data_IF_005129045614
#
_entry.id   IF_005129045614
#
_cell.length_a   1.000
_cell.length_b   1.000
_cell.length_c   1.000
_cell.angle_alpha   90.00
_cell.angle_beta   90.00
_cell.angle_gamma   90.00
#
_symmetry.space_group_name_H-M   'P 1'
#
loop_
_entity.id
_entity.type
_entity.pdbx_description
1 polymer ?
#
# COMPACT_ATOMS: atom_id res chain seq x y z
N UNK A 1 3.69 -1.15 5.07
CA UNK A 1 3.09 -1.90 5.41
C UNK A 1 3.05 -1.33 7.09
N UNK A 2 3.58 -1.18 7.84
CA UNK A 2 3.51 -0.69 9.33
C UNK A 2 2.34 0.20 9.52
N UNK A 3 2.98 1.39 8.74
CA UNK A 3 1.70 2.46 8.80
C UNK A 3 0.39 2.43 8.29
N UNK A 4 0.10 1.61 7.37
CA UNK A 4 -1.11 0.93 6.88
C UNK A 4 -1.48 0.28 8.04
N UNK A 5 -1.05 -0.79 8.55
CA UNK A 5 -1.20 -1.89 10.18
C UNK A 5 -1.88 -0.92 10.96
N UNK A 6 -1.17 0.02 11.39
CA UNK A 6 -2.19 0.98 12.61
C UNK A 6 -2.87 1.72 12.08
N UNK A 7 -2.67 2.32 10.80
CA UNK A 7 -3.91 2.68 10.30
C UNK A 7 -5.55 2.07 10.44
N UNK A 8 -5.48 0.64 10.06
CA UNK A 8 -6.63 -0.55 9.70
C UNK A 8 -6.52 -0.55 11.21
N UNK A 9 -6.00 -0.77 12.10
CA UNK A 9 -6.11 -0.82 13.75
C UNK A 9 -7.30 0.60 14.44
N UNK A 10 -6.64 1.50 13.76
CA UNK A 10 -7.28 2.29 14.58
C UNK A 10 -9.11 2.76 13.67
N UNK A 11 -9.36 1.98 12.77
CA UNK A 11 -10.19 2.21 11.40
C UNK A 11 -10.43 3.34 10.91
N UNK A 12 -9.26 3.71 10.33
CA UNK A 12 -8.95 4.96 9.95
C UNK A 12 -9.56 5.08 8.39
N UNK A 13 -9.13 3.48 7.73
CA UNK A 13 -9.31 3.11 6.46
C UNK A 13 -9.49 1.44 6.57
N UNK A 14 -9.75 0.79 5.22
CA UNK A 14 -10.02 -0.56 5.39
C UNK A 14 -9.21 -0.85 3.89
N UNK A 15 -9.06 -2.26 3.82
CA UNK A 15 -8.67 -2.57 2.46
C UNK A 15 -9.19 -2.12 1.18
N UNK A 16 -10.61 -1.74 1.63
CA UNK A 16 -11.64 -1.39 0.25
C UNK A 16 -11.30 0.40 0.20
N UNK A 17 -10.92 0.70 1.09
CA UNK A 17 -10.96 2.49 1.47
C UNK A 17 -10.28 2.96 -0.24
N UNK A 18 -11.21 3.71 -0.94
CA UNK A 18 -11.00 4.19 -2.27
C UNK A 18 -10.03 5.66 -1.69
N UNK A 19 -8.90 5.45 -2.35
CA UNK A 19 -7.79 6.81 -2.64
C UNK A 19 -8.09 7.07 -3.72
N UNK A 20 -7.64 8.49 -3.69
CA UNK A 20 -7.25 9.57 -5.26
C UNK A 20 -5.52 9.15 -5.05
N UNK A 21 -4.70 8.83 -5.79
CA UNK A 21 -3.31 8.72 -6.30
C UNK A 21 -3.30 9.92 -7.16
N UNK A 22 -3.43 11.35 -6.65
CA UNK A 22 -2.88 12.54 -7.17
C UNK A 22 -2.21 13.31 -6.26
N UNK A 23 -1.43 13.83 -6.79
CA UNK A 23 -0.33 15.09 -6.03
C UNK A 23 -0.89 16.58 -5.43
N UNK A 24 -1.01 16.19 -4.35
CA UNK A 24 -1.26 17.28 -3.99
C UNK A 24 -0.08 18.55 -2.91
N UNK A 25 -0.26 19.74 -2.71
CA UNK A 25 0.57 20.01 -1.69
C UNK A 25 -0.13 19.95 0.06
N UNK A 26 0.45 18.74 0.34
CA UNK A 26 0.22 18.42 1.83
C UNK A 26 0.57 19.45 2.70
N UNK A 27 1.22 20.42 2.75
CA UNK A 27 1.66 22.05 3.63
C UNK A 27 3.03 22.10 3.23
N UNK A 28 3.25 23.63 3.15
CA UNK A 28 4.48 24.01 3.01
C UNK A 28 5.11 23.82 1.73
N UNK A 29 4.09 23.76 0.98
CA UNK A 29 4.96 23.65 -0.53
C UNK A 29 5.75 22.07 -0.51
N UNK A 30 5.27 21.11 0.36
CA UNK A 30 5.49 19.92 0.19
C UNK A 30 4.29 19.03 -0.57
N UNK A 31 5.12 18.68 -2.53
CA UNK A 31 4.47 17.89 -3.12
C UNK A 31 4.86 17.00 -3.40
N UNK A 32 5.05 15.67 -2.89
CA UNK A 32 5.41 14.14 -2.82
C UNK A 32 4.93 14.16 -4.30
N UNK A 33 5.77 12.91 -5.47
CA UNK A 33 5.02 12.46 -6.51
C UNK A 33 4.93 11.02 -6.29
N UNK A 34 4.66 10.09 -7.57
CA UNK A 34 5.00 8.81 -7.85
C UNK A 34 5.74 8.72 -7.77
N UNK A 35 7.11 7.59 -7.79
CA UNK A 35 8.50 7.75 -8.68
C UNK A 35 8.15 7.40 -9.99
N UNK A 36 7.20 7.06 -10.64
CA UNK A 36 7.16 7.05 -12.58
C UNK A 36 6.40 8.39 -12.95
N UNK A 37 6.22 9.40 -11.71
CA UNK A 37 5.69 10.60 -12.65
C UNK A 37 4.03 10.40 -12.75
N UNK A 38 3.60 9.28 -12.56
CA UNK A 38 1.52 8.98 -13.28
C UNK A 38 1.04 9.06 -12.17
N UNK A 39 -0.23 9.48 -12.11
CA UNK A 39 -1.25 9.64 -11.16
C UNK A 39 -2.33 8.68 -11.91
N UNK A 40 -2.87 7.84 -10.71
CA UNK A 40 -3.38 6.78 -10.92
C UNK A 40 -4.68 6.68 -10.71
N UNK A 41 -5.46 8.06 -10.50
CA UNK A 41 -6.99 8.63 -9.77
C UNK A 41 -7.06 7.76 -8.57
N UNK A 42 -8.06 6.94 -8.65
CA UNK A 42 -8.80 6.54 -7.56
C UNK A 42 -8.04 4.44 -7.51
N UNK A 43 -7.93 4.67 -6.51
CA UNK A 43 -7.19 3.27 -6.38
C UNK A 43 -7.43 2.74 -5.23
N UNK A 44 -7.83 1.58 -4.69
CA UNK A 44 -7.96 1.27 -2.98
C UNK A 44 -6.60 0.91 -2.34
N UNK A 45 -6.64 1.17 -1.17
CA UNK A 45 -5.57 0.74 -0.10
C UNK A 45 -4.91 -0.42 -0.10
N UNK A 46 -5.90 -1.57 0.11
CA UNK A 46 -5.00 -2.45 -0.92
C UNK A 46 -3.76 -2.16 -2.29
N UNK A 47 -4.43 -1.96 -3.22
CA UNK A 47 -3.81 -1.87 -4.47
C UNK A 47 -2.38 -0.70 -4.17
N UNK A 48 -2.36 0.10 -3.22
CA UNK A 48 -1.88 1.14 -3.01
C UNK A 48 -0.61 0.68 -2.15
N UNK A 49 -1.02 -0.33 -1.15
CA UNK A 49 -0.25 -0.90 -0.21
C UNK A 49 1.23 -2.08 -1.06
N UNK A 50 0.06 -2.72 -1.86
CA UNK A 50 0.83 -3.40 -3.21
C UNK A 50 1.96 -3.26 -3.96
N UNK A 51 0.87 -2.34 -4.40
CA UNK A 51 2.01 -1.17 -5.17
C UNK A 51 3.60 -0.41 -4.86
N UNK A 52 2.58 0.29 -3.64
CA UNK A 52 3.91 1.03 -2.80
C UNK A 52 3.91 2.52 -3.28
N UNK A 53 2.35 2.86 -3.56
CA UNK A 53 1.87 4.05 -3.98
C UNK A 53 2.22 5.38 -2.80
N UNK A 54 3.14 6.07 -3.19
CA UNK A 54 3.02 7.30 -2.32
C UNK A 54 2.21 8.29 -1.65
N UNK A 55 1.36 8.50 -2.12
CA UNK A 55 -0.09 9.44 -1.95
C UNK A 55 -0.86 9.17 -1.71
N UNK A 56 -0.87 7.99 -1.47
CA UNK A 56 -2.35 7.17 -0.50
C UNK A 56 -1.73 6.48 0.92
N UNK A 57 -0.51 6.55 0.67
CA UNK A 57 0.23 6.31 1.84
C UNK A 57 0.43 7.51 2.85
N UNK A 58 0.84 8.59 1.88
CA UNK A 58 0.59 9.76 3.25
C UNK A 58 -0.44 10.08 3.60
N UNK A 59 -1.74 10.06 2.44
CA UNK A 59 -3.45 10.35 3.03
C UNK A 59 -3.77 9.30 3.99
N UNK A 60 -2.87 8.15 4.16
CA UNK A 60 -3.42 7.56 5.33
C UNK A 60 -2.93 7.91 6.55
N UNK A 61 -1.54 8.16 6.43
CA UNK A 61 -0.90 8.74 7.75
C UNK A 61 -1.31 9.92 8.29
N UNK A 62 -2.08 10.95 7.59
CA UNK A 62 -2.92 11.99 7.64
C UNK A 62 -4.14 11.39 8.18
N UNK A 63 -5.28 10.44 7.85
CA UNK A 63 -6.09 10.14 8.23
C UNK A 63 -5.96 9.24 9.52
N UNK A 64 -5.38 8.83 9.76
CA UNK A 64 -4.87 7.86 11.15
C UNK A 64 -4.28 8.93 11.92
N UNK A 65 -3.67 10.06 11.67
CA UNK A 65 -3.01 11.00 12.40
C UNK A 65 -1.68 10.27 12.43
N UNK A 66 -0.93 11.41 11.97
CA UNK A 66 1.04 10.60 11.97
C UNK A 66 1.42 10.90 13.49
N UNK A 67 1.28 11.46 14.17
CA UNK A 67 1.73 11.61 15.51
C UNK A 67 1.25 10.20 16.34
N UNK A 68 0.19 9.66 15.96
CA UNK A 68 -0.37 8.75 16.41
C UNK A 68 0.40 7.46 15.93
N UNK A 69 0.74 7.20 14.88
CA UNK A 69 1.32 6.33 14.25
C UNK A 69 2.51 6.22 14.68
N UNK A 70 3.44 7.80 14.56
CA UNK A 70 4.89 7.43 15.02
C UNK A 70 4.85 7.30 16.67
N UNK A 71 3.96 7.72 17.79
CA UNK A 71 4.00 6.98 18.75
C UNK A 71 4.24 5.46 19.16
N UNK A 72 2.97 4.73 18.17
CA UNK A 72 2.92 3.17 18.81
C UNK A 72 4.05 2.72 17.52
N UNK A 73 4.79 3.07 16.15
CA UNK A 73 6.35 2.77 16.24
C UNK A 73 7.66 2.54 17.14
N UNK A 74 6.94 4.06 17.74
CA UNK A 74 8.22 4.37 18.45
C UNK A 74 8.00 3.09 20.09
N UNK A 75 6.68 2.79 20.80
CA UNK A 75 6.46 2.47 21.89
C UNK A 75 6.24 0.79 21.73
N UNK A 76 6.14 0.33 20.24
CA UNK A 76 6.24 -0.90 19.79
C UNK A 76 7.69 -1.16 19.32
N UNK A 77 8.13 -1.07 17.94
CA UNK A 77 8.77 -1.84 17.60
C UNK A 77 10.41 -1.10 16.96
N UNK A 78 10.08 -0.08 16.91
CA UNK A 78 11.22 0.82 16.40
C UNK A 78 12.02 1.67 17.48
N UNK A 79 12.96 1.90 17.31
CA UNK A 79 14.10 2.95 18.35
C UNK A 79 14.55 4.01 17.30
N UNK A 80 13.86 5.19 17.22
CA UNK A 80 14.43 6.71 16.82
C UNK A 80 15.74 7.03 17.67
N UNK A 81 16.03 7.91 16.16
CA UNK A 81 17.24 8.58 16.92
C UNK A 81 17.00 9.65 17.76
N UNK A 82 16.12 10.68 17.19
CA UNK A 82 14.81 11.56 18.32
C UNK A 82 14.26 10.99 19.22
N UNK A 83 13.99 11.82 20.21
CA UNK A 83 12.76 11.42 21.03
C UNK A 83 11.21 12.02 20.53
N UNK A 84 11.40 13.30 19.44
CA UNK A 84 10.65 13.96 19.16
C UNK A 84 10.28 13.76 17.43
N UNK A 85 9.03 13.26 17.60
CA UNK A 85 8.42 13.21 15.82
C UNK A 85 8.48 14.57 14.92
N UNK A 86 9.51 14.31 14.16
CA UNK A 86 10.12 15.21 13.04
C UNK A 86 9.61 15.51 11.40
N UNK A 87 8.84 14.23 11.28
CA UNK A 87 8.81 13.48 10.03
C UNK A 87 7.54 14.16 9.33
N UNK A 88 6.23 13.94 10.97
CA UNK A 88 4.82 14.34 10.44
C UNK A 88 4.40 13.21 9.41
N UNK A 89 3.47 13.56 8.45
CA UNK A 89 2.94 12.32 7.38
C UNK A 89 3.87 11.63 6.49
N UNK A 90 5.19 12.48 6.64
CA UNK A 90 5.92 12.23 5.20
C UNK A 90 6.69 10.35 6.18
N UNK A 91 6.05 11.07 7.34
CA UNK A 91 6.71 9.20 7.68
C UNK A 91 6.55 7.71 6.82
N UNK A 92 4.93 8.00 6.07
CA UNK A 92 4.41 7.20 5.40
C UNK A 92 5.34 6.44 4.68
N UNK A 93 6.12 7.48 3.81
CA UNK A 93 7.03 7.20 2.86
C UNK A 93 8.91 7.16 3.10
N UNK A 94 9.09 6.91 4.57
CA UNK A 94 10.36 6.70 5.21
C UNK A 94 10.89 7.49 5.38
N UNK A 95 10.94 9.12 5.60
CA UNK A 95 11.49 10.20 6.45
C UNK A 95 12.68 9.69 7.17
N UNK A 96 11.70 8.82 8.10
CA UNK A 96 12.07 8.73 9.37
C UNK A 96 13.29 7.32 9.61
N UNK A 97 14.52 7.54 9.46
CA UNK A 97 15.94 6.88 10.11
C UNK A 97 15.54 5.62 11.10
N UNK A 98 15.43 4.26 10.49
CA UNK A 98 14.82 3.42 11.31
C UNK A 98 16.66 2.15 11.20
N UNK A 99 16.69 1.48 12.43
CA UNK A 99 17.10 0.38 12.45
C UNK A 99 16.54 -0.39 11.72
N UNK A 100 16.85 -1.01 10.95
CA UNK A 100 16.45 -2.39 9.81
C UNK A 100 16.36 -3.82 10.70
N UNK A 101 16.96 -3.37 11.61
CA UNK A 101 16.90 -5.06 12.69
C UNK A 101 15.46 -4.92 13.61
N UNK A 102 14.99 -3.50 13.72
CA UNK A 102 13.97 -3.04 14.09
C UNK A 102 12.57 -2.91 13.08
N UNK A 103 13.16 -2.95 11.89
CA UNK A 103 11.86 -3.06 10.86
C UNK A 103 11.76 -4.64 10.52
N UNK A 104 12.76 -5.81 10.94
CA UNK A 104 12.90 -6.86 10.75
C UNK A 104 12.28 -7.55 12.01
N UNK A 105 12.12 -6.78 13.07
CA UNK A 105 11.57 -7.39 14.14
C UNK A 105 10.11 -7.41 14.08
N UNK A 106 9.59 -6.26 13.17
CA UNK A 106 8.37 -5.81 13.15
C UNK A 106 7.45 -6.83 11.70
N UNK A 107 8.55 -6.86 10.80
CA UNK A 107 7.81 -8.03 9.73
C UNK A 107 7.63 -9.20 11.11
N UNK A 108 8.69 -10.08 11.26
CA UNK A 108 8.57 -10.92 12.65
C UNK A 108 7.64 -11.01 13.62
N UNK A 109 6.51 -9.97 13.44
CA UNK A 109 5.53 -9.81 14.54
C UNK A 109 4.50 -9.85 13.76
N UNK A 110 4.46 -9.22 12.40
CA UNK A 110 3.29 -9.80 11.05
C UNK A 110 3.08 -10.87 11.31
N UNK A 111 4.42 -11.85 10.71
CA UNK A 111 4.21 -12.72 10.49
C UNK A 111 4.02 -14.01 11.68
N UNK A 112 3.71 -13.54 13.04
CA UNK A 112 3.82 -13.94 14.18
C UNK A 112 2.63 -13.42 14.91
N UNK A 113 1.26 -13.20 14.25
CA UNK A 113 0.07 -12.73 14.62
C UNK A 113 -0.01 -11.68 15.40
N UNK A 114 1.33 -10.61 15.27
CA UNK A 114 0.90 -8.94 15.71
C UNK A 114 2.43 -9.20 17.05
N UNK A 115 2.63 -10.19 17.34
CA UNK A 115 3.26 -10.64 18.83
C UNK A 115 5.14 -10.72 18.34
N UNK A 116 5.99 -9.36 18.51
CA UNK A 116 7.04 -9.44 18.61
C UNK A 116 7.55 -9.79 19.45
N UNK A 117 8.47 -11.02 19.35
CA UNK A 117 9.44 -11.10 20.52
C UNK A 117 10.93 -10.56 20.39
N UNK A 118 11.59 -10.44 21.76
CA UNK A 118 13.00 -10.37 21.79
C UNK A 118 13.99 -10.71 20.83
N UNK A 119 14.95 -10.02 20.31
CA UNK A 119 16.04 -10.47 19.59
C UNK A 119 17.03 -11.59 20.29
N UNK A 120 17.30 -12.81 20.42
CA UNK A 120 18.51 -13.09 21.20
C UNK A 120 19.75 -13.77 20.16
N UNK A 121 20.35 -13.20 20.68
CA UNK A 121 22.05 -13.43 19.64
C UNK A 121 22.89 -14.38 20.31
N UNK A 122 22.84 -14.36 21.66
CA UNK A 122 23.69 -15.78 22.38
C UNK A 122 23.18 -16.21 22.51
N UNK A 123 22.38 -17.60 22.75
CA UNK A 123 21.76 -18.63 23.00
C UNK A 123 22.12 -19.43 24.33
N UNK A 124 24.10 -19.40 24.67
CA UNK A 124 24.05 -20.29 25.53
C UNK A 124 25.29 -20.14 25.82
N UNK A 125 26.07 -19.90 26.68
CA UNK A 125 27.59 -19.80 27.17
C UNK A 125 28.15 -20.53 28.13
N UNK A 126 29.26 -21.56 27.61
CA UNK A 126 29.96 -23.23 28.18
C UNK A 126 31.09 -22.37 28.65
N UNK A 127 31.78 -23.06 29.58
CA UNK A 127 33.00 -23.17 29.68
C UNK A 127 33.66 -24.77 29.38
N UNK A 128 34.83 -25.22 29.03
CA UNK A 128 35.61 -26.15 28.61
C UNK A 128 34.88 -27.00 28.86
N UNK A 129 34.34 -27.36 30.15
CA UNK A 129 34.13 -28.30 31.53
C UNK A 129 32.70 -29.12 30.72
N UNK A 130 31.97 -27.95 30.50
CA UNK A 130 30.19 -28.11 29.88
C UNK A 130 29.81 -27.63 30.69
N UNK A 131 30.65 -26.74 32.32
CA UNK A 131 29.52 -25.90 32.93
C UNK A 131 28.89 -24.79 32.22
N UNK A 132 27.86 -24.58 32.49
CA UNK A 132 27.26 -23.36 31.74
C UNK A 132 27.10 -21.87 32.55
N UNK A 133 27.42 -20.83 31.95
CA UNK A 133 27.80 -19.57 31.85
C UNK A 133 26.44 -19.23 32.10
N UNK A 134 25.65 -18.57 30.87
CA UNK A 134 25.04 -18.58 30.32
C UNK A 134 23.78 -19.18 29.85
N UNK A 135 22.74 -19.04 29.76
CA UNK A 135 21.40 -19.76 29.02
C UNK A 135 20.83 -18.32 28.73
N UNK A 136 19.80 -18.50 27.30
CA UNK A 136 19.03 -17.21 27.09
C UNK A 136 17.73 -17.56 27.68
N UNK A 137 17.16 -16.86 28.31
CA UNK A 137 15.71 -16.44 29.11
C UNK A 137 14.53 -17.23 27.47
N UNK A 138 13.55 -18.13 27.94
CA UNK A 138 12.43 -18.39 27.08
C UNK A 138 11.66 -17.06 26.62
N UNK A 139 12.20 -16.81 25.60
CA UNK A 139 11.13 -15.43 24.85
C UNK A 139 9.59 -15.28 25.18
N UNK A 140 9.18 -16.62 25.35
CA UNK A 140 7.87 -17.09 25.23
C UNK A 140 6.62 -15.97 25.86
N UNK A 141 7.89 -15.66 27.42
CA UNK A 141 7.26 -14.90 28.47
C UNK A 141 7.35 -13.24 28.25
N UNK A 142 7.96 -12.88 27.14
CA UNK A 142 8.74 -11.43 26.61
C UNK A 142 7.72 -10.74 25.76
N UNK A 143 7.03 -11.59 24.79
CA UNK A 143 5.94 -10.92 23.69
C UNK A 143 5.65 -9.73 24.09
N UNK A 144 5.49 -8.72 22.96
CA UNK A 144 5.05 -7.28 22.82
C UNK A 144 4.61 -7.46 21.47
N UNK A 145 3.31 -7.08 21.93
CA UNK A 145 2.01 -7.61 21.14
C UNK A 145 2.22 -5.41 20.51
N UNK A 146 2.58 -5.51 19.26
CA UNK A 146 2.29 -4.41 18.15
C UNK A 146 1.45 -4.60 17.05
N UNK A 147 0.47 -5.70 16.56
CA UNK A 147 -0.82 -6.00 16.53
C UNK A 147 -1.71 -6.72 17.17
N UNK A 148 -2.98 -5.99 16.60
CA UNK A 148 -3.59 -7.19 16.42
C UNK A 148 -3.64 -8.43 15.52
N UNK A 149 -4.00 -10.01 16.11
CA UNK A 149 -4.00 -10.71 15.29
C UNK A 149 -4.45 -10.69 14.11
N UNK A 150 -5.69 -9.75 14.11
CA UNK A 150 -6.74 -10.41 13.27
C UNK A 150 -5.56 -8.62 12.29
N UNK A 151 -5.15 -7.55 12.12
CA UNK A 151 -5.01 -6.64 11.55
C UNK A 151 -3.29 -7.61 11.08
N UNK A 152 -2.61 -8.31 11.43
CA UNK A 152 -1.91 -8.97 11.48
C UNK A 152 -2.34 -9.81 10.14
N UNK A 153 -3.17 -11.01 9.92
CA UNK A 153 -3.71 -11.47 9.21
C UNK A 153 -4.26 -10.76 7.99
N UNK A 154 -5.07 -9.42 8.32
CA UNK A 154 -4.89 -8.55 7.23
C UNK A 154 -3.48 -8.25 6.46
N UNK A 155 -2.96 -7.56 7.00
CA UNK A 155 -2.22 -7.16 6.33
C UNK A 155 -1.17 -8.08 5.62
N UNK A 156 -0.74 -9.01 6.54
CA UNK A 156 0.23 -10.39 5.90
C UNK A 156 -1.07 -11.28 4.02
N UNK A 157 -2.44 -10.99 4.22
CA UNK A 157 -2.93 -11.29 3.11
C UNK A 157 -2.84 -10.35 1.91
N UNK A 158 -2.90 -8.95 2.13
CA UNK A 158 -2.43 -8.00 0.97
C UNK A 158 -0.61 -8.50 0.49
N UNK A 159 0.05 -8.18 1.46
CA UNK A 159 1.51 -8.29 1.10
C UNK A 159 1.65 -9.76 0.62
N UNK A 160 1.20 -11.56 0.65
CA UNK A 160 0.98 -12.47 0.24
C UNK A 160 0.57 -12.09 -1.52
N UNK A 161 0.11 -11.13 -1.09
CA UNK A 161 -0.26 -11.32 -3.40
C UNK A 161 1.01 -10.49 -3.96
N UNK A 162 1.70 -10.04 -3.25
CA UNK A 162 3.08 -9.35 -3.93
C UNK A 162 3.99 -10.79 -4.18
N UNK A 163 3.70 -11.77 -3.65
CA UNK A 163 4.26 -13.01 -4.62
C UNK A 163 3.75 -13.90 -5.22
N UNK A 164 2.42 -13.72 -5.67
CA UNK A 164 1.33 -14.46 -6.66
C UNK A 164 1.08 -13.85 -7.84
N UNK A 165 1.41 -14.51 -8.92
CA UNK A 165 1.80 -13.51 -10.03
C UNK A 165 0.20 -13.08 -10.86
N UNK A 166 -1.46 -14.25 -10.46
CA UNK A 166 -2.29 -13.88 -10.36
C UNK A 166 -2.91 -12.53 -9.68
N UNK A 167 -2.17 -12.11 -8.77
CA UNK A 167 -2.74 -11.10 -8.46
C UNK A 167 -2.00 -9.71 -8.22
N UNK A 168 -0.25 -10.28 -8.59
CA UNK A 168 0.43 -8.68 -9.29
C UNK A 168 1.87 -9.57 -10.00
N UNK A 169 1.43 -9.20 -10.99
CA UNK A 169 2.55 -9.42 -11.72
C UNK A 169 4.06 -8.90 -11.91
N UNK A 170 4.48 -7.44 -11.36
CA UNK A 170 4.90 -6.97 -11.33
C UNK A 170 5.77 -7.44 -9.96
N UNK A 171 5.77 -7.63 -8.69
CA UNK A 171 6.03 -7.57 -7.89
C UNK A 171 6.35 -9.34 -7.61
N UNK A 172 5.57 -9.98 -8.26
CA UNK A 172 6.04 -11.64 -8.15
C UNK A 172 7.38 -12.11 -9.25
N UNK A 173 7.89 -11.30 -9.87
CA UNK A 173 9.15 -11.24 -10.44
C UNK A 173 10.02 -11.70 -9.22
N UNK A 174 9.69 -10.92 -7.74
CA UNK A 174 10.59 -11.40 -6.90
C UNK A 174 9.92 -12.82 -5.99
N UNK A 175 9.39 -13.46 -6.62
CA UNK A 175 8.63 -14.15 -5.66
C UNK A 175 9.32 -15.31 -5.52
N UNK A 176 9.26 -16.25 -4.04
CA UNK A 176 10.10 -17.72 -3.90
C UNK A 176 9.61 -18.68 -4.62
N UNK A 177 10.82 -19.47 -4.56
CA UNK A 177 10.05 -21.10 -5.60
C UNK A 177 11.10 -22.28 -4.50
N UNK A 178 10.29 -23.14 -4.51
CA UNK A 178 10.45 -24.38 -3.90
C UNK A 178 11.50 -25.06 -4.84
N UNK A 179 12.21 -25.97 -4.30
CA UNK A 179 13.09 -27.03 -5.43
C UNK A 179 12.29 -27.35 -6.08
N UNK A 180 12.47 -27.35 -7.26
CA UNK A 180 11.49 -27.62 -8.53
C UNK A 180 10.45 -26.88 -9.57
N UNK A 181 10.63 -25.49 -8.59
CA UNK A 181 10.32 -24.55 -9.01
C UNK A 181 9.02 -24.02 -9.03
N UNK A 182 8.32 -24.72 -8.55
CA UNK A 182 6.91 -24.48 -7.77
C UNK A 182 6.49 -23.31 -6.80
N UNK A 183 5.76 -22.16 -7.09
CA UNK A 183 5.56 -21.21 -6.11
C UNK A 183 5.96 -21.45 -4.80
N UNK A 184 6.64 -20.75 -3.64
CA UNK A 184 6.71 -21.07 -2.59
C UNK A 184 6.07 -19.50 -1.82
N UNK A 185 5.20 -19.85 -1.03
CA UNK A 185 4.05 -18.30 -0.52
C UNK A 185 4.80 -17.82 0.21
N UNK A 186 4.87 -15.98 0.01
CA UNK A 186 5.76 -15.19 1.12
C UNK A 186 4.78 -13.69 0.75
N UNK A 187 5.21 -13.28 1.81
CA UNK A 187 4.69 -11.70 1.80
C UNK A 187 5.63 -11.12 1.23
N UNK A 188 6.02 -10.27 1.03
CA UNK A 188 6.80 -9.34 0.14
C UNK A 188 6.39 -7.97 0.31
N UNK A 189 7.55 -7.08 0.89
CA UNK A 189 7.48 -5.60 0.83
C UNK A 189 8.56 -4.85 0.00
N UNK A 190 8.88 -4.37 -0.92
CA UNK A 190 10.07 -3.57 -0.89
C UNK A 190 9.69 -2.23 -1.01
N UNK A 191 11.23 -1.46 -0.81
CA UNK A 191 11.25 -0.10 -0.40
C UNK A 191 11.97 0.60 -1.48
N UNK A 192 12.03 1.80 -1.38
CA UNK A 192 13.38 2.73 -2.16
C UNK A 192 13.07 4.11 -1.51
N UNK A 193 14.35 4.57 -1.13
CA UNK A 193 14.66 5.73 -0.88
C UNK A 193 14.19 7.22 -1.79
N UNK A 194 14.10 8.11 -1.58
CA UNK A 194 14.19 9.15 -2.70
C UNK A 194 16.33 9.00 -3.26
N UNK A 195 16.18 9.46 -4.10
CA UNK A 195 17.81 8.94 -4.82
C UNK A 195 18.24 7.92 -5.04
N UNK A 196 17.49 7.06 -4.74
CA UNK A 196 17.50 5.58 -4.40
C UNK A 196 19.07 5.31 -4.10
N UNK A 197 19.28 5.98 -2.66
CA UNK A 197 20.40 6.07 -1.43
C UNK A 197 20.40 4.33 -1.00
N UNK A 198 18.95 3.87 -0.88
CA UNK A 198 18.45 2.95 -0.06
C UNK A 198 17.21 2.10 -0.89
N UNK A 199 17.88 0.91 -0.96
CA UNK A 199 16.76 -0.10 -1.64
C UNK A 199 16.42 -1.39 -0.42
N UNK A 200 15.55 -1.98 -0.49
CA UNK A 200 14.95 -2.93 0.71
C UNK A 200 14.12 -3.78 0.14
N UNK A 201 13.93 -5.11 0.82
CA UNK A 201 13.10 -5.74 0.67
C UNK A 201 12.84 -6.42 2.03
N UNK A 202 11.74 -7.09 2.46
CA UNK A 202 11.31 -7.68 3.45
C UNK A 202 10.02 -8.26 3.37
N UNK A 203 10.65 -9.59 3.82
CA UNK A 203 9.85 -10.94 3.83
C UNK A 203 9.61 -11.70 4.42
N UNK A 204 8.29 -12.64 4.93
CA UNK A 204 8.40 -13.84 5.59
C UNK A 204 7.81 -14.93 4.95
N UNK A 205 7.30 -15.87 5.31
CA UNK A 205 7.00 -17.27 4.62
C UNK A 205 6.05 -17.32 5.58
N UNK A 206 4.56 -18.31 5.10
CA UNK A 206 3.51 -18.71 5.61
C UNK A 206 4.21 -19.41 6.70
N UNK A 207 3.62 -19.34 8.29
CA UNK A 207 3.61 -20.11 9.10
C UNK A 207 3.97 -22.12 9.20
N UNK A 208 4.75 -22.60 9.88
CA UNK A 208 5.01 -23.80 9.67
C UNK A 208 3.30 -24.65 10.20
N UNK A 209 3.36 -25.83 9.13
CA UNK A 209 2.65 -26.47 10.25
C UNK A 209 2.75 -27.33 11.09
N UNK A 210 3.89 -27.47 11.08
CA UNK A 210 4.60 -28.41 12.29
C UNK A 210 4.79 -26.60 13.44
N UNK A 211 4.21 -26.96 14.53
CA UNK A 211 4.60 -25.93 15.89
C UNK A 211 6.04 -25.73 16.18
N UNK A 212 6.73 -26.95 16.33
CA UNK A 212 7.85 -26.70 16.72
C UNK A 212 9.19 -26.06 15.22
N UNK A 213 8.24 -26.04 13.56
CA UNK A 213 9.25 -25.57 12.73
C UNK A 213 9.13 -23.79 12.50
N UNK A 214 10.07 -23.78 12.23
CA UNK A 214 10.97 -22.54 11.92
C UNK A 214 10.06 -21.66 11.29
N UNK A 215 9.30 -20.13 11.59
CA UNK A 215 8.72 -19.23 10.86
C UNK A 215 10.13 -17.93 10.66
N UNK A 216 10.12 -18.11 9.41
CA UNK A 216 11.36 -17.17 8.58
C UNK A 216 10.79 -15.57 7.89
N UNK A 217 11.71 -15.11 8.46
CA UNK A 217 11.31 -13.78 8.31
C UNK A 217 12.66 -13.66 7.85
N UNK A 218 12.91 -12.32 6.40
CA UNK A 218 14.37 -11.78 6.32
C UNK A 218 14.40 -10.43 5.71
N UNK A 219 15.09 -9.55 5.61
CA UNK A 219 15.40 -8.65 5.10
C UNK A 219 16.68 -8.37 4.45
N UNK A 220 16.61 -7.20 3.79
CA UNK A 220 17.69 -6.44 2.43
C UNK A 220 17.92 -5.61 2.19
N UNK A 221 19.13 -4.92 2.63
CA UNK A 221 19.78 -3.86 2.06
C UNK A 221 20.63 -3.70 0.99
N UNK A 222 20.25 -3.04 0.31
CA UNK A 222 21.09 -2.54 -0.63
C UNK A 222 21.65 -0.73 -0.61
N UNK A 223 22.52 -0.63 -0.43
CA UNK A 223 22.81 0.80 -0.42
C UNK A 223 24.25 1.64 -0.12
N UNK A 224 24.81 2.86 -0.45
CA UNK A 224 26.13 2.74 -0.11
C UNK A 224 26.56 3.31 1.19
N UNK A 225 27.46 2.75 2.14
CA UNK A 225 27.50 2.94 3.49
C UNK A 225 27.54 4.72 3.51
N UNK A 226 28.34 5.73 2.49
CA UNK A 226 28.39 6.92 2.76
C UNK A 226 26.95 7.58 2.53
N UNK A 227 26.12 7.24 2.52
CA UNK A 227 24.89 7.28 1.52
C UNK A 227 24.62 8.43 0.36
N UNK A 228 25.79 8.00 -0.48
CA UNK A 228 25.74 8.37 -1.95
C UNK A 228 24.76 8.15 -2.64
N UNK A 229 24.20 8.36 -3.48
CA UNK A 229 23.27 7.84 -4.32
C UNK A 229 23.67 6.60 -5.14
N UNK A 230 23.19 5.11 -5.29
CA UNK A 230 23.62 3.91 -6.08
C UNK A 230 23.59 4.05 -7.34
N UNK A 231 24.51 4.49 -7.64
CA UNK A 231 24.86 4.64 -9.25
C UNK A 231 24.58 3.49 -10.50
N UNK A 232 23.19 3.26 -11.10
CA UNK A 232 23.21 2.29 -11.69
C UNK A 232 22.65 1.19 -11.35
N UNK A 233 22.16 0.83 -9.68
CA UNK A 233 21.25 -0.21 -9.06
C UNK A 233 19.77 -0.18 -9.88
N UNK A 234 19.35 -0.87 -10.67
CA UNK A 234 18.02 -1.44 -10.96
C UNK A 234 17.10 -1.24 -9.99
N UNK A 235 15.80 -0.46 -9.90
CA UNK A 235 14.69 -0.77 -8.51
C UNK A 235 14.72 -2.22 -8.41
N UNK A 236 15.00 -2.95 -8.93
CA UNK A 236 14.20 -4.46 -8.62
C UNK A 236 15.63 -4.96 -7.56
N UNK A 237 16.47 -4.76 -7.72
CA UNK A 237 18.05 -5.11 -6.65
C UNK A 237 17.59 -5.60 -5.58
N UNK A 238 16.82 -4.85 -4.94
CA UNK A 238 16.70 -5.50 -3.85
C UNK A 238 15.58 -6.58 -3.58
N UNK A 239 14.83 -6.53 -4.44
CA UNK A 239 13.90 -8.12 -4.54
C UNK A 239 14.13 -8.98 -4.96
N UNK A 240 15.35 -8.91 -5.94
CA UNK A 240 16.24 -10.19 -6.14
C UNK A 240 17.10 -10.56 -5.87
N UNK A 241 17.87 -10.18 -4.97
CA UNK A 241 18.99 -10.05 -4.03
C UNK A 241 17.88 -11.06 -2.75
N UNK A 242 17.02 -10.32 -2.42
CA UNK A 242 16.04 -10.98 -1.25
C UNK A 242 15.16 -12.25 -1.75
N UNK A 243 14.82 -12.44 -2.80
CA UNK A 243 14.30 -13.66 -3.55
C UNK A 243 15.48 -14.79 -3.86
N UNK A 244 16.96 -14.08 -4.09
CA UNK A 244 18.21 -15.12 -4.42
C UNK A 244 18.56 -15.66 -2.57
N UNK A 245 18.69 -14.97 -1.71
CA UNK A 245 18.95 -15.19 -0.41
C UNK A 245 18.12 -16.10 0.30
N UNK A 246 16.85 -15.72 0.16
CA UNK A 246 15.75 -16.55 0.73
C UNK A 246 15.92 -17.69 0.99
N UNK A 247 15.40 -18.15 -1.13
CA UNK A 247 15.44 -19.34 -1.42
C UNK A 247 16.26 -20.27 -0.84
N UNK A 248 17.96 -19.77 -0.72
CA UNK A 248 18.74 -20.27 -0.49
C UNK A 248 18.61 -20.91 1.05
N UNK A 249 18.08 -20.12 2.21
CA UNK A 249 17.61 -20.45 3.85
C UNK A 249 16.73 -20.82 3.43
N UNK A 250 15.94 -21.36 2.92
CA UNK A 250 14.16 -21.88 2.70
C UNK A 250 14.70 -23.05 2.00
N UNK A 251 15.60 -23.36 1.38
CA UNK A 251 15.47 -24.67 0.67
C UNK A 251 15.11 -25.84 1.00
N UNK A 252 15.51 -26.31 2.70
CA UNK A 252 14.88 -27.40 3.03
C UNK A 252 13.36 -26.99 4.34
N UNK A 253 13.32 -25.73 3.80
CA UNK A 253 12.18 -25.64 5.31
C UNK A 253 11.02 -26.32 3.98
N UNK A 254 10.16 -27.29 5.06
CA UNK A 254 8.68 -27.36 4.68
C UNK A 254 8.10 -26.34 3.54
N UNK A 255 7.29 -27.04 2.78
CA UNK A 255 6.19 -25.58 2.27
C UNK A 255 4.74 -25.45 3.34
N UNK A 256 4.55 -24.28 3.75
CA UNK A 256 3.23 -23.88 4.08
C UNK A 256 2.51 -23.07 3.34
N UNK A 257 1.32 -22.98 3.35
CA UNK A 257 0.79 -21.88 2.70
C UNK A 257 0.03 -20.89 3.82
N UNK A 258 -0.70 -19.51 3.53
CA UNK A 258 -1.23 -18.55 4.27
C UNK A 258 -2.18 -19.20 4.59
N UNK A 259 -2.91 -19.41 6.06
CA UNK A 259 -4.15 -19.36 6.36
C UNK A 259 -4.93 -18.22 6.05
N UNK A 260 -6.02 -18.16 5.41
CA UNK A 260 -6.93 -17.39 5.17
C UNK A 260 -7.50 -16.71 6.51
N UNK A 261 -7.66 -15.21 6.76
CA UNK A 261 -7.85 -14.27 7.81
C UNK A 261 -9.48 -14.91 8.41
N UNK A 262 -9.00 -15.28 9.28
CA UNK A 262 -11.43 -15.34 9.96
C UNK A 262 -11.98 -13.88 9.94
N UNK A 263 -11.72 -13.51 9.03
CA UNK A 263 -12.73 -12.10 8.86
C UNK A 263 -13.59 -11.90 8.05
N UNK A 264 -14.93 -11.17 7.83
CA UNK A 264 -15.65 -10.61 7.43
C UNK A 264 -14.93 -10.86 5.68
N UNK A 265 -15.49 -11.55 4.86
CA UNK A 265 -14.96 -11.36 3.71
C UNK A 265 -16.61 -10.69 2.93
N UNK A 266 -16.38 -9.41 2.47
CA UNK A 266 -17.39 -8.95 1.68
C UNK A 266 -17.07 -8.96 0.07
N UNK A 267 -18.46 -9.38 -0.57
CA UNK A 267 -18.34 -9.12 -2.30
C UNK A 267 -18.59 -7.46 -2.59
N UNK A 268 -17.74 -6.80 -3.16
CA UNK A 268 -17.84 -5.56 -2.70
C UNK A 268 -17.59 -4.98 -4.82
N UNK A 269 -17.71 -3.77 -4.84
CA UNK A 269 -17.67 -3.49 -6.35
C UNK A 269 -15.78 -3.03 -6.40
N UNK A 270 -15.03 -3.60 -7.73
CA UNK A 270 -13.76 -3.39 -7.55
C UNK A 270 -13.07 -2.10 -7.60
N UNK A 271 -13.90 -1.49 -7.92
CA UNK A 271 -13.24 -0.25 -8.19
C UNK A 271 -13.93 1.05 -6.98
N UNK A 272 -14.67 1.16 -6.51
CA UNK A 272 -15.03 1.71 -5.18
C UNK A 272 -14.96 0.83 -3.88
N UNK A 273 -14.85 -0.23 -3.52
CA UNK A 273 -14.70 -0.61 -2.33
C UNK A 273 -16.30 -1.02 -1.75
N UNK A 274 -16.92 -0.10 -2.58
CA UNK A 274 -18.18 0.03 -1.78
C UNK A 274 -19.35 -1.27 -1.84
N UNK A 275 -20.42 -1.80 -1.45
CA UNK A 275 -21.35 -2.79 -1.84
C UNK A 275 -21.54 -2.74 -3.58
N UNK A 276 -21.96 -3.55 -3.88
CA UNK A 276 -22.32 -3.71 -5.54
C UNK A 276 -23.67 -2.90 -5.67
N UNK A 277 -23.91 -2.19 -6.68
CA UNK A 277 -24.78 -1.56 -6.80
C UNK A 277 -25.55 -1.30 -8.10
N UNK A 278 -26.47 -0.39 -8.86
CA UNK A 278 -26.40 -0.23 -10.01
C UNK A 278 -24.66 0.29 -11.21
N UNK A 279 -24.32 0.42 -10.02
CA UNK A 279 -23.08 1.74 -11.15
C UNK A 279 -22.03 -0.15 -11.37
N UNK A 280 -22.08 -1.06 -10.51
CA UNK A 280 -20.95 -1.88 -11.00
C UNK A 280 -21.00 -2.64 -11.95
N UNK A 281 -19.88 -2.83 -12.43
CA UNK A 281 -19.16 -3.46 -13.77
C UNK A 281 -18.89 -4.68 -13.34
N UNK A 282 -17.38 -4.78 -12.12
CA UNK A 282 -17.20 -5.93 -12.01
C UNK A 282 -17.25 -5.83 -10.05
N UNK A 283 -17.28 -7.33 -9.61
CA UNK A 283 -16.87 -7.66 -8.00
C UNK A 283 -16.05 -8.27 -7.87
N UNK A 284 -15.38 -8.10 -6.81
CA UNK A 284 -14.66 -8.98 -5.59
C UNK A 284 -15.03 -9.67 -4.38
N UNK A 285 -14.30 -10.00 -4.04
CA UNK A 285 -13.97 -10.17 -2.50
C UNK A 285 -13.05 -9.37 -1.77
N UNK A 286 -13.42 -8.84 -0.96
CA UNK A 286 -12.42 -8.36 0.02
C UNK A 286 -12.52 -8.65 2.09
N UNK A 287 -11.63 -8.52 2.67
CA UNK A 287 -11.85 -8.69 3.90
C UNK A 287 -11.49 -7.34 4.81
N UNK A 288 -12.43 -7.61 6.27
CA UNK A 288 -12.27 -6.39 6.44
C UNK A 288 -12.32 -6.63 8.29
N UNK A 289 -11.85 -5.51 8.96
CA UNK A 289 -12.14 -5.82 10.40
C UNK A 289 -13.54 -5.79 11.10
N UNK A 290 -14.01 -6.55 11.99
CA UNK A 290 -15.36 -6.22 12.64
C UNK A 290 -15.83 -5.05 12.25
N UNK A 291 -16.99 -4.77 11.96
CA UNK A 291 -17.46 -3.16 11.80
C UNK A 291 -17.44 -2.42 10.94
N UNK A 292 -16.16 -2.34 10.29
CA UNK A 292 -15.66 -1.21 9.43
C UNK A 292 -16.14 -2.23 7.82
N UNK A 293 -16.97 -2.89 7.93
CA UNK A 293 -17.71 -3.39 5.95
C UNK A 293 -18.13 -2.09 5.96
N UNK A 294 -18.30 -2.36 4.38
CA UNK A 294 -19.08 -0.89 3.94
C UNK A 294 -20.34 -0.75 3.92
N UNK A 295 -21.08 0.14 4.10
CA UNK A 295 -22.62 0.16 4.08
C UNK A 295 -23.05 0.69 3.02
N UNK A 296 -22.18 1.71 2.51
CA UNK A 296 -22.94 1.91 0.94
C UNK A 296 -22.54 1.29 -0.27
N UNK A 297 -23.09 1.92 -1.34
CA UNK A 297 -23.51 1.88 -2.71
C UNK A 297 -23.30 2.42 -3.59
N UNK A 298 -22.60 2.29 -4.79
CA UNK A 298 -22.57 3.88 -5.90
C UNK A 298 -22.49 4.98 -5.56
N UNK A 299 -21.72 5.73 -4.25
CA UNK A 299 -21.97 7.01 -3.53
C UNK A 299 -21.23 8.26 -4.64
N UNK A 300 -19.96 7.29 -4.58
CA UNK A 300 -19.20 8.39 -6.05
C UNK A 300 -19.91 8.30 -7.74
N UNK A 301 -20.99 7.75 -7.50
CA UNK A 301 -21.44 7.79 -8.96
C UNK A 301 -22.57 8.74 -9.14
N UNK A 302 -23.11 9.15 -10.06
CA UNK A 302 -23.77 10.17 -10.28
C UNK A 302 -24.34 10.29 -12.19
N UNK A 303 -25.53 10.46 -11.65
CA UNK A 303 -26.16 10.52 -13.10
C UNK A 303 -26.53 11.92 -13.91
N UNK A 304 -25.75 12.54 -14.81
CA UNK A 304 -25.56 13.89 -15.55
C UNK A 304 -26.38 14.29 -16.51
N UNK A 305 -27.11 14.94 -17.33
CA UNK A 305 -27.44 15.20 -18.38
C UNK A 305 -26.03 16.29 -19.12
N UNK A 306 -25.70 15.66 -20.03
CA UNK A 306 -24.39 16.25 -20.68
C UNK A 306 -24.64 16.08 -22.28
N UNK A 307 -24.05 17.30 -22.96
CA UNK A 307 -24.00 17.56 -23.71
C UNK A 307 -23.27 16.82 -24.95
N UNK A 308 -23.88 16.17 -25.76
CA UNK A 308 -23.12 15.22 -26.72
C UNK A 308 -21.70 15.68 -27.32
N UNK A 309 -21.98 16.67 -27.81
CA UNK A 309 -20.98 17.89 -28.82
C UNK A 309 -19.88 18.23 -27.70
N UNK A 310 -19.60 18.27 -26.64
CA UNK A 310 -18.85 19.17 -26.03
C UNK A 310 -17.92 17.91 -24.85
N UNK A 311 -19.20 16.76 -23.90
CA UNK A 311 -18.79 16.14 -23.30
C UNK A 311 -19.07 16.83 -21.96
N UNK A 312 -19.62 17.79 -21.85
CA UNK A 312 -19.89 19.05 -20.58
C UNK A 312 -21.19 18.59 -19.75
N UNK A 313 -21.17 19.16 -19.15
CA UNK A 313 -22.86 18.85 -17.64
C UNK A 313 -23.50 19.70 -18.70
N UNK A 314 -24.42 19.65 -19.21
CA UNK A 314 -25.79 20.11 -19.98
C UNK A 314 -26.28 21.30 -19.73
N UNK A 315 -26.55 22.48 -19.99
CA UNK A 315 -27.46 23.41 -19.89
C UNK A 315 -28.18 24.41 -20.92
N UNK A 316 -28.79 25.19 -20.95
CA UNK A 316 -30.08 25.75 -22.17
C UNK A 316 -28.77 26.10 -23.22
N UNK A 317 -27.52 26.71 -22.74
CA UNK A 317 -26.63 27.47 -23.55
C UNK A 317 -25.97 26.57 -24.01
N UNK A 318 -26.12 24.90 -24.30
CA UNK A 318 -24.98 23.72 -24.68
C UNK A 318 -25.87 24.01 -26.41
N UNK A 319 -25.07 23.66 -27.21
CA UNK A 319 -25.41 23.87 -28.75
C UNK A 319 -26.12 22.39 -29.43
N UNK A 320 -25.14 21.25 -28.78
CA UNK A 320 -25.28 20.09 -29.20
C UNK A 320 -26.50 18.96 -28.17
N UNK A 321 -26.81 17.87 -28.56
CA UNK A 321 -28.10 17.10 -28.33
C UNK A 321 -27.43 16.77 -26.83
N UNK A 322 -28.62 16.55 -25.98
CA UNK A 322 -29.01 15.78 -24.70
C UNK A 322 -28.54 14.38 -23.90
N UNK A 323 -27.70 14.47 -23.02
CA UNK A 323 -28.20 12.68 -23.43
C UNK A 323 -27.59 12.56 -21.75
N UNK A 324 -28.30 11.41 -21.38
CA UNK A 324 -28.17 11.17 -19.47
C UNK A 324 -27.47 10.01 -19.23
N UNK A 325 -26.43 10.15 -18.58
CA UNK A 325 -25.46 8.82 -18.32
C UNK A 325 -24.74 8.86 -16.79
N UNK A 326 -24.78 8.19 -16.63
CA UNK A 326 -23.83 8.01 -15.15
C UNK A 326 -22.27 7.67 -15.27
N UNK A 327 -21.60 8.70 -14.54
CA UNK A 327 -20.42 9.09 -14.39
C UNK A 327 -19.75 8.85 -12.98
N UNK A 328 -18.59 8.54 -12.91
CA UNK A 328 -17.92 7.97 -11.71
C UNK A 328 -17.33 9.42 -11.41
N UNK A 329 -17.73 10.01 -10.17
CA UNK A 329 -17.40 11.64 -9.40
C UNK A 329 -16.66 11.55 -8.42
N UNK A 330 -14.92 11.46 -8.97
CA UNK A 330 -14.12 11.45 -7.54
C UNK A 330 -14.46 13.26 -6.87
N UNK A 331 -15.06 13.94 -7.37
CA UNK A 331 -15.11 15.57 -6.81
C UNK A 331 -15.70 14.82 -5.08
N UNK A 332 -16.58 13.91 -5.31
CA UNK A 332 -17.29 13.34 -3.79
C UNK A 332 -16.37 12.87 -2.88
N UNK A 333 -14.62 12.54 -3.48
CA UNK A 333 -14.07 11.57 -2.89
C UNK A 333 -12.98 12.88 -1.57
N UNK A 334 -12.55 11.99 -0.85
CA UNK A 334 -11.86 13.21 0.03
C UNK A 334 -12.12 14.47 0.68
N UNK A 335 -13.66 14.65 0.50
CA UNK A 335 -14.18 16.17 0.37
C UNK A 335 -14.20 17.15 2.30
N UNK A 336 -13.20 15.87 3.36
CA UNK A 336 -13.15 16.73 4.08
C UNK A 336 -11.68 17.04 4.17
N UNK A 337 -10.85 17.22 3.00
CA UNK A 337 -9.64 17.21 2.92
C UNK A 337 -9.96 18.18 1.38
N UNK A 338 -10.16 20.17 1.32
CA UNK A 338 -10.62 20.91 0.26
C UNK A 338 -9.22 20.76 -0.67
N UNK A 339 -8.08 20.93 -0.26
CA UNK A 339 -6.73 20.49 -0.78
C UNK A 339 -6.70 19.68 -1.89
N UNK A 340 -6.97 18.54 -0.98
CA UNK A 340 -6.81 16.92 -1.92
C UNK A 340 -8.43 17.11 -2.77
N UNK A 341 -9.84 17.20 -2.40
CA UNK A 341 -9.96 17.34 -3.19
C UNK A 341 -10.44 18.54 -4.47
N UNK A 342 -9.81 19.47 -4.41
CA UNK A 342 -9.51 20.57 -5.67
C UNK A 342 -8.47 19.92 -6.66
N UNK A 343 -7.48 19.02 -6.16
CA UNK A 343 -6.18 18.11 -6.66
C UNK A 343 -7.23 17.36 -7.63
N UNK A 344 -8.38 16.74 -6.90
CA UNK A 344 -9.11 15.16 -7.47
C UNK A 344 -10.24 16.14 -8.62
N UNK A 345 -10.65 17.47 -8.53
CA UNK A 345 -11.11 18.00 -9.50
C UNK A 345 -10.59 18.01 -10.86
N UNK A 346 -9.31 18.69 -11.00
CA UNK A 346 -8.05 19.19 -11.48
C UNK A 346 -7.90 17.63 -12.48
N UNK A 347 -7.43 16.62 -11.41
CA UNK A 347 -7.61 15.50 -12.24
C UNK A 347 -8.65 15.06 -13.42
N UNK A 348 -9.70 14.99 -12.28
CA UNK A 348 -10.87 14.55 -13.61
C UNK A 348 -10.98 14.99 -14.65
N UNK A 349 -10.51 16.57 -14.59
CA UNK A 349 -10.77 17.32 -15.82
C UNK A 349 -10.05 16.54 -17.04
N UNK A 350 -8.56 16.45 -16.45
CA UNK A 350 -7.80 16.14 -17.48
C UNK A 350 -7.90 14.38 -17.31
N UNK A 351 -8.23 13.43 -17.06
CA UNK A 351 -8.58 12.08 -17.31
C UNK A 351 -9.85 11.09 -17.96
N UNK A 352 -10.97 12.36 -18.09
CA UNK A 352 -11.63 12.75 -19.20
C UNK A 352 -11.17 12.74 -20.44
N UNK A 353 -9.90 13.60 -20.38
CA UNK A 353 -9.43 13.37 -22.01
C UNK A 353 -8.47 12.12 -22.35
N UNK A 354 -8.56 11.22 -21.16
CA UNK A 354 -7.79 10.11 -21.18
C UNK A 354 -6.57 9.93 -20.44
N UNK A 355 -5.63 8.49 -21.09
CA UNK A 355 -4.56 8.08 -19.85
C UNK A 355 -3.78 9.26 -20.81
N UNK A 356 -2.52 10.06 -19.58
CA UNK A 356 -1.35 10.31 -20.94
C UNK A 356 -1.67 11.80 -20.77
N UNK A 357 -2.91 12.41 -20.18
CA UNK A 357 -2.42 14.05 -19.73
C UNK A 357 -1.81 14.39 -19.00
N UNK A 358 -0.98 14.97 -19.22
CA UNK A 358 0.28 16.14 -18.54
C UNK A 358 -0.72 17.38 -17.21
N UNK A 359 -0.45 17.49 -16.22
CA UNK A 359 -0.90 18.57 -15.60
C UNK A 359 -1.19 18.30 -14.06
N UNK A 360 -1.75 18.46 -13.15
CA UNK A 360 -1.81 18.59 -11.44
C UNK A 360 -0.77 19.75 -11.22
N UNK A 361 -0.66 19.44 -9.60
CA UNK A 361 0.70 20.06 -9.20
C UNK A 361 1.86 19.88 -9.51
N UNK A 362 2.40 18.79 -10.30
CA UNK A 362 3.90 18.14 -10.34
C UNK A 362 4.17 18.22 -11.99
N UNK A 363 2.85 18.25 -12.87
CA UNK A 363 2.99 18.01 -14.11
C UNK A 363 2.86 16.70 -14.52
N UNK A 364 2.00 16.05 -13.40
CA UNK A 364 2.15 14.29 -13.85
C UNK A 364 1.38 13.99 -14.76
N UNK A 365 1.30 12.58 -14.92
CA UNK A 365 0.77 12.39 -16.26
C UNK A 365 -0.49 10.89 -15.61
N UNK A 366 -1.62 11.93 -16.17
CA UNK A 366 -3.24 10.60 -15.74
C UNK A 366 -2.46 9.54 -16.36
N UNK A 367 -3.32 8.54 -15.51
CA UNK A 367 -2.91 6.81 -16.25
C UNK A 367 -3.79 6.00 -15.41
N UNK A 368 -4.12 4.52 -16.04
CA UNK A 368 -4.67 3.90 -15.82
C UNK A 368 -3.59 3.05 -14.80
N UNK A 369 -4.13 2.77 -13.89
CA UNK A 369 -2.66 1.32 -12.49
C UNK A 369 -2.10 0.88 -13.15
N UNK A 370 -0.76 1.05 -12.90
CA UNK A 370 -0.01 0.71 -13.64
C UNK A 370 0.34 0.58 -15.21
N UNK A 371 -0.10 1.13 -16.04
CA UNK A 371 -0.38 1.29 -17.19
C UNK A 371 1.39 1.32 -18.04
N UNK A 372 1.26 0.75 -18.53
CA UNK A 372 2.58 -0.02 -19.28
C UNK A 372 2.85 -1.78 -18.72
N UNK A 373 2.83 -2.09 -17.45
CA UNK A 373 3.36 -3.21 -16.93
C UNK A 373 2.31 -4.01 -16.77
N UNK A 374 1.44 -3.79 -16.20
CA UNK A 374 0.14 -4.27 -15.51
C UNK A 374 -1.30 -3.53 -15.17
N UNK A 375 -2.17 -4.39 -16.22
CA UNK A 375 -3.42 -3.65 -16.21
C UNK A 375 -4.66 -4.41 -15.31
N UNK A 376 -4.87 -5.30 -14.04
CA UNK A 376 -5.41 -5.79 -13.78
C UNK A 376 -7.22 -5.60 -14.15
N UNK A 377 -7.58 -4.25 -14.37
CA UNK A 377 -8.93 -4.17 -14.51
C UNK A 377 -8.88 -4.18 -16.14
N UNK A 378 -8.19 -3.88 -16.71
CA UNK A 378 -8.07 -2.88 -17.89
C UNK A 378 -7.85 -1.51 -18.12
N UNK A 379 -7.95 -0.93 -19.09
CA UNK A 379 -7.85 0.36 -19.50
C UNK A 379 -9.16 1.24 -18.87
N UNK A 380 -9.54 1.09 -17.66
CA UNK A 380 -10.52 1.88 -16.41
C UNK A 380 -10.30 2.25 -15.57
N UNK A 381 -10.67 3.32 -15.25
CA UNK A 381 -11.25 4.09 -13.93
C UNK A 381 -11.93 3.71 -13.30
N UNK A 382 -12.86 2.80 -13.50
CA UNK A 382 -14.16 2.21 -13.25
C UNK A 382 -15.67 2.51 -13.87
N UNK A 383 -15.37 3.61 -14.23
CA UNK A 383 -16.24 4.06 -15.18
C UNK A 383 -15.96 5.14 -15.64
N UNK A 384 -17.05 5.83 -16.12
CA UNK A 384 -16.34 6.89 -17.26
C UNK A 384 -16.37 8.54 -16.64
N UNK A 385 -15.53 9.03 -16.24
CA UNK A 385 -14.94 10.19 -15.77
C UNK A 385 -15.90 11.20 -15.50
N UNK A 386 -17.07 12.07 -14.51
CA UNK A 386 -17.56 13.03 -14.83
C UNK A 386 -17.25 14.55 -15.05
N UNK A 387 -17.87 14.98 -16.04
CA UNK A 387 -17.29 16.33 -16.37
C UNK A 387 -17.88 17.31 -15.39
N UNK A 388 -16.70 18.22 -15.01
CA UNK A 388 -17.05 19.44 -13.49
C UNK A 388 -17.62 20.50 -13.91
N UNK A 389 -17.36 20.58 -15.68
CA UNK A 389 -17.83 22.14 -16.23
C UNK A 389 -18.42 21.51 -17.00
N UNK A 390 -19.30 23.02 -16.86
CA UNK A 390 -20.92 23.02 -18.04
C UNK A 390 -20.84 23.72 -19.06
N UNK A 391 -21.36 23.99 -20.05
CA UNK A 391 -21.39 24.48 -21.53
C UNK A 391 -21.24 26.01 -20.99
N UNK A 392 -21.72 26.49 -19.77
CA UNK A 392 -21.58 27.79 -19.11
C UNK A 392 -19.88 28.36 -18.17
N UNK A 393 -19.12 27.47 -18.08
CA UNK A 393 -17.72 27.92 -17.54
C UNK A 393 -17.19 27.83 -18.51
N UNK A 394 -16.60 29.21 -18.63
CA UNK A 394 -15.29 29.41 -19.53
C UNK A 394 -14.02 29.09 -19.08
N UNK A 395 -13.54 28.07 -20.86
CA UNK A 395 -12.31 27.38 -20.17
C UNK A 395 -11.57 28.12 -19.15
N UNK A 396 -10.89 27.71 -17.75
CA UNK A 396 -9.94 27.91 -17.14
C UNK A 396 -8.38 28.80 -18.16
N UNK A 397 -8.53 29.57 -17.36
CA UNK A 397 -7.42 30.47 -18.03
C UNK A 397 -6.28 30.04 -18.04
N UNK A 398 -5.34 29.55 -18.55
CA UNK A 398 -3.64 28.60 -18.62
C UNK A 398 -3.07 29.85 -17.38
#
# INVERSE_FOLDING_TARGET
>A
PVVYGYALEMQAITPATMFMDVPVDFGQGWTPQEWDGRERGPVRMRQALQGSLNIPAIKTAIRAGADNIWRRMRDGAFRFRESTNIAGSSLAIGTLEIRYVDLLSAYGALANEGKMFPRRYILRIEKRDGTMVYEAPDPSGSATKIFEADTAALVTDILSGNTDPQENAIWAAARLKMPGGARRPAALKTGTSSDIKDQTAFGYLAPPSDPNGQQLVTGVWAGNSDSTPTAGLSLATAGSLWQSAFNEIARNVPKADFVAPNLPKITIDTFTGELPGPCTTRTMSEYFLPGTQPTTSCSTYVTLQIDTATGLVWNPSCVGPMETQTFLDVSRLETDYPKWQAANIEWAERARLGDGQVGGATGGITSYFYSQYWKPYGNTWGGTIAPTASCLTAPPLP
#
